data_IF_849411317439
#
_entry.id   IF_849411317439
#
_cell.length_a   1.000
_cell.length_b   1.000
_cell.length_c   1.000
_cell.angle_alpha   90.00
_cell.angle_beta   90.00
_cell.angle_gamma   90.00
#
_symmetry.space_group_name_H-M   'P 1'
#
loop_
_entity.id
_entity.type
_entity.pdbx_description
1 polymer ?
#
# COMPACT_ATOMS: atom_id res chain seq x y z
N UNK A 1 34.10 23.93 4.19
CA UNK A 1 34.29 23.49 2.69
C UNK A 1 32.60 22.90 2.34
N UNK A 2 32.65 21.78 2.13
CA UNK A 2 31.34 21.12 1.51
C UNK A 2 29.92 21.74 1.92
N UNK A 3 29.66 22.11 3.37
CA UNK A 3 28.42 22.30 3.75
C UNK A 3 28.46 23.96 3.33
N UNK A 4 29.66 24.80 3.09
CA UNK A 4 29.79 25.70 2.96
C UNK A 4 29.15 26.40 1.30
N UNK A 5 29.09 25.16 0.58
CA UNK A 5 28.80 25.63 -1.20
C UNK A 5 30.24 26.08 -1.65
N UNK A 6 31.52 25.21 -1.40
CA UNK A 6 32.80 26.04 -2.22
C UNK A 6 33.24 24.57 -2.75
N UNK A 7 32.60 23.69 -3.04
CA UNK A 7 32.78 22.39 -3.90
C UNK A 7 31.56 21.70 -4.37
N UNK A 8 31.73 21.89 -6.27
CA UNK A 8 30.79 21.22 -7.02
C UNK A 8 29.93 20.43 -6.74
N UNK A 9 29.09 19.25 -7.27
CA UNK A 9 28.56 18.45 -6.83
C UNK A 9 29.10 17.01 -7.59
N UNK A 10 29.68 16.02 -6.59
CA UNK A 10 30.18 14.63 -7.03
C UNK A 10 32.03 14.96 -6.50
N UNK A 11 32.63 16.51 -6.66
CA UNK A 11 33.97 16.91 -6.05
C UNK A 11 34.15 16.20 -4.73
N UNK A 12 33.36 16.07 -3.54
CA UNK A 12 33.78 15.79 -2.26
C UNK A 12 32.66 14.95 -1.79
N UNK A 13 32.87 13.38 -1.06
CA UNK A 13 32.17 12.86 -0.05
C UNK A 13 32.61 12.89 1.44
N UNK A 14 31.58 13.13 2.62
CA UNK A 14 32.48 12.37 3.37
C UNK A 14 32.03 10.80 3.80
N UNK A 15 32.88 9.98 4.31
CA UNK A 15 33.32 8.83 4.33
C UNK A 15 33.14 8.22 5.92
N UNK A 16 32.40 7.20 6.13
CA UNK A 16 32.79 6.66 7.64
C UNK A 16 33.76 5.59 7.44
N UNK A 17 35.50 6.06 8.49
CA UNK A 17 36.36 5.21 7.95
C UNK A 17 36.21 3.74 8.76
N UNK A 18 35.90 2.58 7.90
CA UNK A 18 35.66 1.17 8.45
C UNK A 18 35.44 0.10 7.34
N UNK A 19 35.44 -1.06 7.78
CA UNK A 19 35.36 -1.64 6.75
C UNK A 19 33.84 -2.61 7.67
N UNK A 20 32.73 -3.09 6.84
CA UNK A 20 31.93 -3.26 7.94
C UNK A 20 32.41 -5.16 7.23
N UNK A 21 31.39 -5.97 7.78
CA UNK A 21 31.23 -7.14 7.82
C UNK A 21 30.99 -8.01 6.74
N UNK A 22 30.12 -7.82 5.76
CA UNK A 22 30.05 -7.91 4.28
C UNK A 22 31.34 -7.23 3.84
N UNK A 23 32.29 -6.79 4.10
CA UNK A 23 33.41 -6.07 3.25
C UNK A 23 33.34 -5.17 2.70
N UNK A 24 31.82 -4.10 2.70
CA UNK A 24 31.89 -3.06 2.34
C UNK A 24 33.11 -1.43 3.18
N UNK A 25 33.80 -1.49 2.12
CA UNK A 25 34.24 -0.74 2.85
C UNK A 25 34.24 1.15 2.77
N UNK A 26 34.69 1.94 3.69
CA UNK A 26 34.12 3.45 3.70
C UNK A 26 32.72 3.95 3.09
N UNK A 27 31.89 3.09 3.62
CA UNK A 27 30.31 3.94 3.61
C UNK A 27 30.40 5.06 3.74
N UNK A 28 29.76 5.77 2.33
CA UNK A 28 29.49 6.91 2.55
C UNK A 28 28.50 7.80 3.28
N UNK A 29 28.88 9.20 3.98
CA UNK A 29 28.11 9.48 5.16
C UNK A 29 27.50 10.74 4.51
N UNK A 30 28.25 11.53 4.19
CA UNK A 30 26.75 12.80 3.25
C UNK A 30 28.12 13.08 1.67
N UNK A 31 27.09 13.64 0.76
CA UNK A 31 26.90 13.96 -0.40
C UNK A 31 26.56 15.82 -0.93
N UNK A 32 27.24 16.00 -1.70
CA UNK A 32 27.26 17.54 -2.04
C UNK A 32 25.78 17.37 -3.15
N UNK A 33 25.21 18.12 -2.92
CA UNK A 33 23.84 18.24 -4.13
C UNK A 33 23.12 19.69 -3.42
N UNK A 34 23.49 20.14 -4.85
CA UNK A 34 22.48 21.57 -4.84
C UNK A 34 21.26 21.86 -5.34
N UNK A 35 20.29 21.39 -4.92
CA UNK A 35 18.57 21.07 -4.28
C UNK A 35 18.04 21.47 -3.94
N UNK A 36 16.82 22.21 -3.63
CA UNK A 36 16.23 22.57 -2.87
C UNK A 36 15.62 21.27 -2.11
N UNK A 37 15.63 21.48 -0.67
CA UNK A 37 15.28 20.28 0.08
C UNK A 37 13.40 20.30 0.67
N UNK A 38 12.56 20.22 0.48
CA UNK A 38 10.86 20.40 0.76
C UNK A 38 10.79 20.73 2.10
N UNK A 39 11.57 20.43 3.06
CA UNK A 39 11.24 20.57 4.74
C UNK A 39 12.55 22.11 5.01
N UNK A 40 13.58 22.04 4.18
CA UNK A 40 14.43 23.21 5.13
C UNK A 40 14.86 24.07 3.63
N UNK A 41 14.24 23.68 2.81
CA UNK A 41 14.52 24.94 1.36
C UNK A 41 16.13 24.98 0.96
N UNK A 42 16.43 25.98 0.81
CA UNK A 42 17.86 26.46 0.37
C UNK A 42 19.23 26.23 1.57
N UNK A 43 18.65 25.61 2.20
CA UNK A 43 19.21 26.04 3.42
C UNK A 43 20.58 25.37 3.49
N UNK A 44 20.20 24.03 3.29
CA UNK A 44 21.48 23.05 3.27
C UNK A 44 22.12 22.61 1.77
N UNK A 45 23.32 22.75 1.07
CA UNK A 45 23.49 21.68 0.32
C UNK A 45 24.84 21.03 -0.01
N UNK A 46 24.23 20.10 1.19
CA UNK A 46 24.90 18.66 1.46
C UNK A 46 23.77 17.84 2.56
N UNK A 47 23.82 16.62 2.06
CA UNK A 47 22.75 15.76 2.44
C UNK A 47 23.45 14.30 2.98
N UNK A 48 22.98 13.76 3.75
CA UNK A 48 22.96 12.29 4.41
C UNK A 48 22.40 11.69 3.61
N UNK A 49 23.34 10.31 4.28
CA UNK A 49 22.49 8.69 2.99
C UNK A 49 21.77 8.15 4.40
N UNK A 50 21.32 7.00 3.81
CA UNK A 50 20.37 6.35 4.24
C UNK A 50 21.35 5.48 5.58
N UNK A 51 22.06 5.03 5.34
CA UNK A 51 23.02 4.65 6.16
C UNK A 51 23.59 5.34 7.22
N UNK A 52 23.66 6.57 7.12
CA UNK A 52 24.18 7.96 8.29
C UNK A 52 23.02 8.12 9.20
N UNK A 53 22.02 8.59 8.42
CA UNK A 53 20.53 8.98 8.99
C UNK A 53 19.90 7.66 9.61
N UNK A 54 19.79 6.31 9.30
CA UNK A 54 18.74 5.50 10.35
C UNK A 54 19.03 5.09 11.64
N UNK A 55 20.20 4.85 11.74
CA UNK A 55 20.56 4.89 13.09
C UNK A 55 20.59 6.24 14.13
N UNK A 56 20.97 7.01 13.45
CA UNK A 56 20.67 8.39 14.45
C UNK A 56 19.16 8.57 14.87
N UNK A 57 18.53 8.61 13.62
CA UNK A 57 16.79 8.68 13.67
C UNK A 57 16.19 8.01 15.27
N UNK A 58 16.87 7.02 14.72
CA UNK A 58 16.14 5.51 15.44
C UNK A 58 16.98 5.79 16.55
N UNK A 59 17.78 6.02 17.29
CA UNK A 59 18.06 6.35 18.36
C UNK A 59 18.03 8.11 19.28
N UNK A 60 18.16 8.61 18.35
CA UNK A 60 17.59 10.26 18.62
C UNK A 60 15.86 9.72 19.11
N UNK A 61 15.10 8.93 18.31
CA UNK A 61 13.97 8.76 18.72
C UNK A 61 13.79 8.01 19.78
N UNK A 62 14.84 7.19 20.04
CA UNK A 62 14.68 6.20 21.13
C UNK A 62 13.60 4.92 20.94
N UNK A 63 14.22 4.48 19.78
CA UNK A 63 13.27 3.28 18.83
C UNK A 63 13.62 2.01 19.73
N UNK A 64 13.29 1.26 20.08
CA UNK A 64 13.65 0.20 21.09
C UNK A 64 13.36 -1.13 19.72
N UNK A 65 13.16 -1.25 18.97
CA UNK A 65 13.08 -1.91 17.80
C UNK A 65 12.55 -1.46 16.30
N UNK A 66 13.94 -0.93 15.53
CA UNK A 66 13.90 -0.93 14.06
C UNK A 66 13.44 -1.37 13.48
N UNK A 67 12.06 -2.79 12.79
CA UNK A 67 11.62 -2.79 12.07
C UNK A 67 11.53 -3.01 10.41
N UNK A 68 12.49 -3.40 9.75
CA UNK A 68 12.51 -3.29 8.28
C UNK A 68 12.50 -4.97 7.44
N UNK A 69 12.70 -4.07 6.14
CA UNK A 69 12.68 -5.65 5.41
C UNK A 69 14.50 -6.53 5.02
N UNK A 70 14.01 -7.49 4.52
CA UNK A 70 15.30 -8.27 5.00
C UNK A 70 16.15 -7.60 3.41
N UNK A 71 16.10 -6.88 2.90
CA UNK A 71 17.04 -6.24 2.19
C UNK A 71 17.66 -5.27 2.25
N UNK A 72 17.52 -4.95 3.79
CA UNK A 72 18.01 -4.06 4.64
C UNK A 72 19.30 -4.96 5.73
N UNK A 73 19.09 -5.97 5.72
CA UNK A 73 20.30 -7.05 6.99
C UNK A 73 22.03 -6.83 6.19
N UNK A 74 21.41 -6.81 5.34
CA UNK A 74 23.61 -6.59 4.69
C UNK A 74 23.82 -5.09 5.26
N UNK A 75 22.70 -4.02 6.03
CA UNK A 75 23.12 -2.71 6.22
C UNK A 75 23.06 -2.54 7.77
N UNK A 76 23.30 -3.44 8.53
CA UNK A 76 23.01 -3.97 10.21
C UNK A 76 24.17 -3.37 10.56
N UNK A 77 25.35 -4.39 9.99
CA UNK A 77 26.65 -3.68 10.34
C UNK A 77 27.24 -2.33 10.45
N UNK A 78 26.52 -1.89 8.99
CA UNK A 78 26.82 0.14 9.41
C UNK A 78 26.16 0.68 10.44
N UNK A 79 24.69 0.20 10.78
CA UNK A 79 23.69 0.52 11.99
C UNK A 79 24.17 0.27 13.25
N UNK A 80 24.96 -0.86 13.43
CA UNK A 80 25.46 -0.92 14.85
C UNK A 80 27.06 -0.21 15.02
N UNK A 81 27.48 -0.46 14.06
CA UNK A 81 28.92 0.46 13.95
C UNK A 81 29.14 2.00 14.19
N UNK A 82 28.04 2.15 13.59
CA UNK A 82 27.76 4.27 13.89
C UNK A 82 27.13 4.79 15.26
N UNK A 83 26.60 3.90 15.62
CA UNK A 83 25.73 4.05 16.81
C UNK A 83 26.94 3.70 17.82
N UNK A 84 27.88 2.86 18.14
CA UNK A 84 28.74 2.63 18.78
C UNK A 84 30.09 3.39 18.57
N UNK A 85 30.31 3.95 17.70
CA UNK A 85 31.65 4.42 17.54
C UNK A 85 31.08 5.89 17.94
N UNK A 86 29.95 6.38 17.93
CA UNK A 86 29.41 7.88 17.81
C UNK A 86 29.07 7.81 19.88
N UNK A 87 29.23 6.61 20.32
CA UNK A 87 28.44 6.33 21.50
C UNK A 87 27.46 6.75 21.90
N UNK A 88 26.36 6.19 21.10
CA UNK A 88 24.83 6.45 21.16
C UNK A 88 24.17 5.36 21.28
N UNK A 89 23.30 5.57 21.99
CA UNK A 89 21.75 4.58 22.16
C UNK A 89 21.70 3.46 21.06
N UNK A 90 22.15 1.94 21.45
CA UNK A 90 21.69 1.29 20.05
C UNK A 90 20.38 1.00 20.12
N UNK A 91 19.31 1.25 19.24
CA UNK A 91 18.45 0.05 19.22
C UNK A 91 18.50 -0.93 18.39
N UNK A 92 17.70 -2.09 18.36
CA UNK A 92 17.79 -3.17 17.96
C UNK A 92 16.98 -3.43 16.62
N UNK A 93 17.71 -3.94 15.33
CA UNK A 93 17.25 -4.20 14.37
C UNK A 93 16.99 -5.22 14.04
N UNK A 94 15.58 -5.31 13.42
CA UNK A 94 15.01 -6.82 13.19
C UNK A 94 15.00 -6.58 11.63
N UNK A 95 15.03 -7.76 11.01
CA UNK A 95 14.21 -7.74 9.22
C UNK A 95 12.87 -8.61 9.28
N UNK A 96 11.95 -8.97 8.20
CA UNK A 96 11.15 -9.32 7.91
C UNK A 96 11.22 -9.58 6.83
N UNK A 97 10.54 -10.47 5.90
CA UNK A 97 9.93 -11.18 4.67
C UNK A 97 9.09 -9.51 4.03
N UNK A 98 9.65 -9.00 3.00
CA UNK A 98 8.71 -8.20 1.96
C UNK A 98 7.18 -8.62 1.95
N UNK A 99 6.23 -8.34 2.01
CA UNK A 99 5.07 -9.34 1.18
C UNK A 99 5.31 -8.79 -0.54
N UNK A 100 5.22 -9.90 -1.61
CA UNK A 100 5.05 -9.33 -3.03
C UNK A 100 3.50 -10.24 -3.14
N UNK A 101 3.49 -9.31 -3.77
CA UNK A 101 1.48 -9.15 -4.88
C UNK A 101 2.14 -10.19 -5.90
N UNK A 102 1.56 -11.42 -6.61
CA UNK A 102 1.57 -11.95 -7.90
C UNK A 102 0.77 -10.82 -8.85
N UNK A 103 0.90 -10.64 -10.29
CA UNK A 103 0.11 -9.92 -11.20
C UNK A 103 0.33 -8.02 -10.80
N UNK A 104 0.41 -7.76 -9.84
CA UNK A 104 0.74 -6.24 -9.57
C UNK A 104 2.43 -5.85 -9.90
N UNK A 105 3.19 -4.70 -10.02
CA UNK A 105 4.04 -3.95 -9.46
C UNK A 105 3.66 -2.91 -8.49
N UNK A 106 4.94 -3.39 -7.64
CA UNK A 106 4.56 -2.97 -5.95
C UNK A 106 5.77 -1.31 -6.39
N UNK A 107 6.17 -1.77 -7.37
CA UNK A 107 7.76 -0.55 -7.37
C UNK A 107 7.21 1.00 -8.20
N UNK A 108 7.80 2.18 -7.05
CA UNK A 108 6.97 3.49 -7.61
C UNK A 108 7.56 3.67 -8.80
N UNK A 109 8.42 3.00 -9.25
CA UNK A 109 8.72 3.80 -10.46
C UNK A 109 8.39 2.77 -11.26
N UNK A 110 7.52 1.79 -11.52
CA UNK A 110 6.71 0.89 -12.35
C UNK A 110 5.94 1.37 -12.45
N UNK A 111 5.00 2.18 -11.36
CA UNK A 111 3.84 2.32 -11.42
C UNK A 111 3.50 3.85 -11.79
N UNK A 112 4.73 4.58 -11.74
CA UNK A 112 4.98 6.07 -12.70
C UNK A 112 5.29 6.14 -13.73
N UNK A 113 5.86 5.02 -14.09
CA UNK A 113 5.54 4.29 -15.56
C UNK A 113 4.33 4.61 -16.12
N UNK A 114 3.06 3.47 -15.26
CA UNK A 114 2.16 3.49 -16.55
C UNK A 114 1.57 4.63 -16.25
N UNK A 115 1.44 5.65 -15.36
CA UNK A 115 0.58 6.66 -15.52
C UNK A 115 1.16 7.56 -16.70
N UNK A 116 2.73 7.72 -16.73
CA UNK A 116 3.30 8.82 -18.04
C UNK A 116 2.50 8.00 -18.89
N UNK A 117 2.42 6.63 -19.57
CA UNK A 117 2.11 5.86 -20.53
C UNK A 117 0.56 5.98 -21.02
N UNK A 118 -0.67 6.29 -19.52
CA UNK A 118 -2.16 6.60 -20.08
C UNK A 118 -2.76 5.45 -19.74
N UNK A 119 -1.79 4.06 -19.21
CA UNK A 119 -1.98 3.16 -19.11
C UNK A 119 -3.26 3.01 -17.87
N UNK A 120 -3.10 4.01 -16.67
CA UNK A 120 -3.57 3.81 -15.16
C UNK A 120 -3.82 5.50 -15.13
N UNK A 121 -4.98 5.59 -14.22
CA UNK A 121 -5.26 7.36 -14.56
C UNK A 121 -4.46 8.07 -13.08
N UNK A 122 -3.74 7.37 -12.24
CA UNK A 122 -3.32 8.20 -11.29
C UNK A 122 -3.03 6.94 -9.79
N UNK A 123 -1.97 7.57 -9.19
CA UNK A 123 -1.58 6.75 -8.13
C UNK A 123 -2.63 5.43 -7.24
N UNK A 124 -4.35 6.32 -6.98
CA UNK A 124 -5.48 6.00 -6.71
C UNK A 124 -6.13 5.12 -7.92
N UNK A 125 -5.48 4.75 -8.68
CA UNK A 125 -6.30 3.98 -10.04
C UNK A 125 -7.05 2.59 -9.10
N UNK A 126 -7.97 1.94 -9.48
CA UNK A 126 -8.94 1.07 -8.51
C UNK A 126 -7.90 -0.20 -8.88
N UNK A 127 -7.26 -0.05 -10.28
CA UNK A 127 -6.62 -1.66 -11.30
C UNK A 127 -4.92 -1.37 -10.21
N UNK A 128 -4.64 -0.78 -9.48
CA UNK A 128 -3.88 -0.50 -8.72
C UNK A 128 -3.90 -1.13 -7.15
N UNK A 129 -2.40 -1.50 -6.52
CA UNK A 129 -2.45 -2.00 -5.32
C UNK A 129 -1.70 -1.17 -4.40
N UNK A 130 -2.14 -0.04 -4.68
CA UNK A 130 -1.65 1.42 -3.75
C UNK A 130 -2.78 1.25 -2.58
N UNK A 131 -2.53 1.81 -1.24
CA UNK A 131 -3.36 1.62 -0.26
C UNK A 131 -4.48 2.82 -1.04
N UNK A 132 -4.17 3.78 -1.78
CA UNK A 132 -5.49 4.82 -1.84
C UNK A 132 -6.08 4.01 -3.17
N UNK A 133 -5.36 3.22 -3.87
CA UNK A 133 -6.50 2.83 -5.05
C UNK A 133 -7.47 1.71 -4.89
N UNK A 134 -6.67 0.81 -3.51
CA UNK A 134 -7.53 0.02 -2.77
C UNK A 134 -8.89 0.24 -2.28
N UNK A 135 -8.68 1.68 -1.40
CA UNK A 135 -9.69 2.17 -0.99
C UNK A 135 -10.72 2.75 -1.84
N UNK A 136 -10.15 3.35 -2.60
CA UNK A 136 -11.05 4.04 -3.84
C UNK A 136 -11.31 2.76 -4.67
N UNK A 137 -11.39 1.22 -4.66
CA UNK A 137 -11.80 0.17 -4.88
C UNK A 137 -13.07 -0.73 -4.06
N UNK A 138 -12.91 0.39 -3.41
CA UNK A 138 -13.76 -0.74 -2.03
C UNK A 138 -13.40 -1.09 -1.27
N UNK A 139 -11.94 -1.28 -1.04
CA UNK A 139 -11.62 -2.59 0.07
C UNK A 139 -11.97 -1.85 1.41
N UNK A 140 -12.37 -2.67 2.53
CA UNK A 140 -12.55 -1.76 4.23
C UNK A 140 -11.13 -2.48 4.48
N UNK A 141 -10.44 -1.11 5.35
CA UNK A 141 -8.94 -1.03 6.01
C UNK A 141 -9.31 -1.97 7.13
N UNK A 142 -10.22 -2.66 7.61
CA UNK A 142 -10.30 -4.15 8.06
C UNK A 142 -10.33 -5.40 7.17
N UNK A 143 -10.50 -5.34 6.53
CA UNK A 143 -10.56 -6.39 5.42
C UNK A 143 -8.79 -6.58 5.32
N UNK A 144 -8.19 -5.37 4.98
CA UNK A 144 -6.71 -5.41 5.20
C UNK A 144 -6.16 -5.50 6.31
N UNK A 145 -6.07 -4.99 7.16
CA UNK A 145 -5.53 -5.69 8.20
C UNK A 145 -5.84 -7.18 8.46
N UNK A 146 -6.93 -7.38 8.29
CA UNK A 146 -7.29 -8.74 8.61
C UNK A 146 -6.13 -10.35 7.61
N UNK A 147 -5.89 -9.35 6.58
CA UNK A 147 -4.85 -9.67 5.18
C UNK A 147 -3.72 -10.10 6.13
N UNK A 148 -3.41 -8.64 6.42
CA UNK A 148 -1.78 -8.75 6.92
C UNK A 148 -1.72 -9.82 8.12
N UNK A 149 -2.49 -9.77 9.13
CA UNK A 149 -2.58 -10.50 10.30
C UNK A 149 -2.84 -11.96 10.11
N UNK A 150 -3.40 -12.68 8.97
CA UNK A 150 -3.28 -13.75 8.18
C UNK A 150 -2.33 -14.21 7.47
N UNK A 151 -1.28 -13.14 7.19
CA UNK A 151 0.00 -13.88 6.46
C UNK A 151 1.30 -13.86 7.63
N UNK A 152 0.80 -13.40 8.53
CA UNK A 152 2.03 -13.36 9.56
C UNK A 152 3.14 -12.53 9.40
N UNK A 153 4.12 -12.77 9.71
CA UNK A 153 5.42 -12.37 10.21
C UNK A 153 6.89 -13.07 9.84
N UNK A 154 7.51 -13.48 9.02
CA UNK A 154 8.47 -14.43 9.33
C UNK A 154 9.80 -13.75 8.16
N UNK A 155 11.43 -14.56 8.54
CA UNK A 155 11.67 -13.88 7.93
C UNK A 155 12.30 -14.22 6.37
N UNK A 156 11.56 -15.31 5.92
CA UNK A 156 11.38 -15.56 4.25
C UNK A 156 10.17 -15.07 3.60
N UNK A 157 11.13 -14.88 2.13
CA UNK A 157 10.12 -13.70 1.31
C UNK A 157 8.98 -14.76 0.95
N UNK A 158 7.82 -14.39 1.82
CA UNK A 158 6.88 -14.82 0.63
C UNK A 158 5.95 -14.11 -0.54
N UNK A 159 5.34 -14.68 -1.46
CA UNK A 159 4.79 -14.38 -2.61
C UNK A 159 2.88 -14.55 -2.52
N UNK A 160 1.90 -13.68 -2.69
CA UNK A 160 0.45 -13.97 -2.39
C UNK A 160 0.19 -13.51 -4.05
N UNK A 161 -0.73 -14.61 -3.99
CA UNK A 161 -2.09 -14.28 -4.76
C UNK A 161 -2.76 -13.31 -4.54
N UNK A 162 -3.23 -12.56 -5.06
CA UNK A 162 -4.27 -11.05 -4.84
C UNK A 162 -5.34 -12.04 -5.00
N UNK A 163 -6.02 -12.87 -5.41
CA UNK A 163 -7.51 -13.59 -4.21
C UNK A 163 -6.97 -13.96 -2.90
N UNK A 164 -6.54 -13.95 -2.26
CA UNK A 164 -6.08 -14.11 -0.97
C UNK A 164 -6.51 -13.13 -0.39
N UNK A 165 -6.17 -11.74 -0.84
CA UNK A 165 -6.43 -10.21 -0.14
C UNK A 165 -8.28 -10.39 -0.47
N UNK A 166 -8.45 -10.68 -1.76
CA UNK A 166 -9.84 -10.86 -2.26
C UNK A 166 -11.46 -11.53 -1.55
N UNK A 167 -10.62 -12.69 -0.97
CA UNK A 167 -11.32 -13.44 -0.25
C UNK A 167 -11.29 -12.60 1.36
N UNK A 168 -10.22 -11.55 1.67
CA UNK A 168 -9.87 -10.91 3.11
C UNK A 168 -11.63 -9.63 2.89
N UNK A 169 -11.22 -9.37 1.62
CA UNK A 169 -12.67 -8.65 1.45
C UNK A 169 -13.70 -9.11 1.47
N UNK A 170 -14.11 -10.18 0.18
CA UNK A 170 -15.79 -10.86 0.54
C UNK A 170 -15.86 -10.93 1.97
N UNK A 171 -15.52 -11.60 2.90
CA UNK A 171 -15.34 -12.24 4.47
C UNK A 171 -16.31 -10.96 5.11
N UNK A 172 -15.12 -9.65 4.91
CA UNK A 172 -16.38 -8.38 5.31
C UNK A 172 -17.34 -7.71 4.87
N UNK A 173 -17.32 -7.67 3.59
CA UNK A 173 -18.57 -7.29 2.76
C UNK A 173 -19.70 -8.26 3.12
N UNK A 174 -19.41 -9.90 2.85
CA UNK A 174 -20.39 -10.61 3.40
C UNK A 174 -21.41 -10.00 4.08
N UNK A 175 -20.79 -9.53 5.64
CA UNK A 175 -21.22 -9.30 6.81
C UNK A 175 -21.85 -7.66 6.78
N UNK A 176 -21.13 -6.62 6.02
CA UNK A 176 -21.32 -5.51 6.60
C UNK A 176 -22.15 -4.96 5.29
N UNK A 177 -21.82 -4.97 4.16
CA UNK A 177 -22.62 -4.53 2.92
C UNK A 177 -23.97 -4.72 2.53
N UNK A 178 -24.88 -4.24 2.09
CA UNK A 178 -26.43 -3.64 1.85
C UNK A 178 -26.28 -4.64 0.83
N UNK A 179 -27.55 -5.63 0.41
CA UNK A 179 -27.47 -6.29 -0.95
C UNK A 179 -28.72 -5.34 -1.47
N UNK A 180 -28.12 -5.01 -2.58
CA UNK A 180 -29.24 -4.16 -3.77
C UNK A 180 -28.76 -5.10 -5.11
N UNK A 181 -30.10 -4.69 -5.88
CA UNK A 181 -30.53 -5.11 -6.91
C UNK A 181 -29.73 -4.13 -8.39
N UNK A 182 -29.13 -4.73 -8.90
CA UNK A 182 -28.41 -3.92 -9.92
C UNK A 182 -28.44 -4.80 -11.40
N UNK A 183 -28.64 -4.45 -12.11
CA UNK A 183 -28.45 -5.04 -14.00
C UNK A 183 -27.73 -4.06 -14.80
N UNK A 184 -26.51 -5.12 -15.00
CA UNK A 184 -25.41 -4.06 -15.52
C UNK A 184 -25.63 -4.24 -17.15
N UNK A 185 -25.91 -5.50 -17.57
CA UNK A 185 -26.44 -5.60 -18.64
C UNK A 185 -27.83 -5.80 -19.12
N UNK A 186 -28.81 -4.53 -19.03
CA UNK A 186 -30.19 -4.83 -19.27
C UNK A 186 -30.78 -4.70 -20.57
N UNK A 187 -31.20 -6.10 -20.40
CA UNK A 187 -32.72 -6.93 -21.29
C UNK A 187 -33.99 -6.21 -20.65
N UNK A 188 -34.40 -5.62 -21.54
CA UNK A 188 -35.92 -4.94 -21.59
C UNK A 188 -36.87 -6.20 -21.25
N UNK A 189 -37.96 -6.75 -20.27
CA UNK A 189 -39.29 -7.23 -20.20
C UNK A 189 -40.25 -6.82 -20.52
N UNK A 190 -41.18 -6.90 -20.91
CA UNK A 190 -42.54 -6.62 -20.33
C UNK A 190 -43.57 -8.10 -20.05
N UNK A 191 -44.36 -7.44 -19.52
CA UNK A 191 -45.13 -8.32 -18.17
C UNK A 191 -46.76 -8.38 -19.00
N UNK A 192 -47.01 -8.90 -20.05
CA UNK A 192 -47.81 -8.90 -20.31
C UNK A 192 -49.50 -9.16 -19.77
N UNK A 193 -49.20 -9.73 -18.65
CA UNK A 193 -50.18 -10.24 -17.57
C UNK A 193 -50.31 -9.25 -16.32
N UNK A 194 -50.04 -8.61 -16.56
CA UNK A 194 -49.85 -7.18 -15.50
C UNK A 194 -50.93 -6.30 -15.02
N UNK A 195 -51.76 -6.44 -13.63
CA UNK A 195 -52.63 -5.73 -13.35
C UNK A 195 -52.83 -3.93 -13.14
N UNK A 196 -51.74 -3.93 -13.97
CA UNK A 196 -51.16 -1.82 -14.22
C UNK A 196 -51.00 -1.40 -12.58
N UNK A 197 -50.78 -1.59 -11.66
CA UNK A 197 -50.79 -0.58 -10.75
C UNK A 197 -49.19 -1.42 -10.37
N UNK A 198 -48.29 -0.41 -9.98
CA UNK A 198 -47.43 -0.52 -9.15
C UNK A 198 -47.18 -1.11 -7.55
N UNK A 199 -46.23 -2.16 -7.45
CA UNK A 199 -46.18 -2.61 -6.26
C UNK A 199 -45.09 -2.68 -5.88
N UNK A 200 -45.16 -2.03 -4.33
CA UNK A 200 -44.19 -2.21 -3.48
C UNK A 200 -43.64 -3.64 -2.79
N UNK A 201 -42.51 -3.26 -2.84
CA UNK A 201 -42.26 -5.40 -2.32
C UNK A 201 -40.83 -4.75 -1.23
N UNK A 202 -40.91 -5.33 0.10
CA UNK A 202 -39.79 -5.10 1.23
C UNK A 202 -38.69 -6.33 1.17
N UNK A 203 -37.47 -5.66 0.75
CA UNK A 203 -36.53 -6.47 0.00
C UNK A 203 -35.83 -6.57 1.78
N UNK A 204 -34.96 -7.55 2.31
CA UNK A 204 -34.08 -7.30 3.18
C UNK A 204 -32.41 -6.92 2.63
N UNK A 205 -32.01 -6.27 3.59
CA UNK A 205 -30.82 -5.10 3.32
C UNK A 205 -29.53 -6.65 3.71
N UNK A 206 -29.75 -7.60 4.45
CA UNK A 206 -29.28 -8.83 4.81
C UNK A 206 -30.01 -10.14 4.83
N UNK A 207 -30.12 -10.66 4.22
CA UNK A 207 -30.66 -11.57 4.06
C UNK A 207 -30.33 -12.67 5.20
N UNK A 208 -28.85 -13.00 5.82
CA UNK A 208 -28.99 -13.61 7.42
C UNK A 208 -28.93 -12.85 8.58
N UNK A 209 -29.82 -11.78 8.94
CA UNK A 209 -29.53 -11.12 9.58
C UNK A 209 -31.21 -10.04 9.32
N UNK A 210 -32.17 -10.16 9.03
CA UNK A 210 -33.33 -9.62 8.65
C UNK A 210 -33.76 -8.48 9.45
N UNK A 211 -33.19 -8.68 10.66
CA UNK A 211 -33.33 -7.55 11.92
C UNK A 211 -32.79 -6.37 11.09
N UNK A 212 -31.55 -6.59 10.67
CA UNK A 212 -30.23 -5.49 10.20
C UNK A 212 -30.54 -3.86 9.59
N UNK A 213 -31.85 -4.49 8.93
CA UNK A 213 -32.42 -3.36 7.51
C UNK A 213 -33.24 -3.89 6.48
N UNK A 214 -34.27 -3.06 6.27
CA UNK A 214 -34.99 -3.14 4.81
C UNK A 214 -35.15 -1.99 4.05
N UNK A 215 -35.37 -2.46 2.90
CA UNK A 215 -35.64 -1.48 1.92
C UNK A 215 -36.66 -1.59 0.77
N UNK A 216 -37.52 -0.52 0.31
CA UNK A 216 -38.50 -1.02 -0.40
C UNK A 216 -38.04 -0.68 -1.60
N UNK A 217 -38.82 -1.79 -2.99
CA UNK A 217 -38.27 -1.79 -4.34
C UNK A 217 -39.91 -1.79 -4.87
N UNK A 218 -39.77 -0.90 -5.79
CA UNK A 218 -41.46 -0.56 -6.85
C UNK A 218 -40.89 -2.10 -7.83
N UNK A 219 -42.18 -2.28 -8.15
CA UNK A 219 -42.07 -3.28 -8.93
C UNK A 219 -43.03 -2.97 -10.44
N UNK A 220 -43.18 -3.10 -11.46
CA UNK A 220 -43.82 -2.81 -12.72
C UNK A 220 -43.95 -3.28 -13.90
N UNK A 221 -44.63 -3.31 -14.76
CA UNK A 221 -45.13 -4.21 -15.96
C UNK A 221 -44.11 -4.19 -16.68
N UNK A 222 -42.84 -3.32 -16.75
CA UNK A 222 -41.70 -3.08 -17.41
C UNK A 222 -40.75 -3.05 -16.28
N UNK A 223 -39.64 -4.35 -16.51
CA UNK A 223 -38.60 -4.92 -15.92
C UNK A 223 -37.53 -4.81 -16.46
N UNK A 224 -36.64 -4.85 -16.04
CA UNK A 224 -34.98 -5.16 -16.34
C UNK A 224 -34.38 -6.37 -15.62
N UNK A 225 -34.05 -7.36 -16.50
CA UNK A 225 -33.37 -8.52 -15.78
C UNK A 225 -31.65 -8.74 -16.83
N UNK A 226 -30.53 -9.17 -16.34
CA UNK A 226 -29.70 -9.20 -17.09
C UNK A 226 -29.67 -10.09 -18.39
N UNK A 227 -29.23 -9.76 -19.32
CA UNK A 227 -29.69 -10.47 -20.56
C UNK A 227 -28.97 -12.06 -20.57
N UNK A 228 -27.52 -12.38 -19.25
CA UNK A 228 -27.67 -13.42 -19.47
C UNK A 228 -28.67 -14.31 -18.26
N UNK A 229 -29.37 -13.83 -18.09
CA UNK A 229 -30.12 -14.64 -17.09
C UNK A 229 -31.21 -15.13 -18.33
N UNK A 230 -31.61 -15.21 -19.28
CA UNK A 230 -32.59 -15.33 -20.39
C UNK A 230 -31.74 -16.09 -21.18
N UNK A 231 -32.85 -17.59 -21.70
CA UNK A 231 -31.84 -18.24 -23.13
C UNK A 231 -33.09 -18.97 -23.77
N UNK A 232 -33.08 -18.97 -24.61
CA UNK A 232 -34.12 -19.33 -26.05
C UNK A 232 -34.01 -21.04 -25.71
#
# INVERSE_FOLDING_TARGET
DMKNGLLEEGEATLRMKCTLEEGKQDPVAYRIKYAPHHRTGDTWCIYPTYDFTHCLCDSIENITHSLCTKEFQTRRSSYYWLCNVLDLYCPVQWEYGRLNVNYTVVSKRKIAKLIDEGIVADWDDPRLFTLTALRRRGFPSVAINNFCAQMGVTGAQSTVDPTVLEAAVRDVLNLTAPRHMVVLEPLRVTILNFDGKIKDFEVCDYPMEIEKGKHRVAFDDVIYIEASDFRE
#
